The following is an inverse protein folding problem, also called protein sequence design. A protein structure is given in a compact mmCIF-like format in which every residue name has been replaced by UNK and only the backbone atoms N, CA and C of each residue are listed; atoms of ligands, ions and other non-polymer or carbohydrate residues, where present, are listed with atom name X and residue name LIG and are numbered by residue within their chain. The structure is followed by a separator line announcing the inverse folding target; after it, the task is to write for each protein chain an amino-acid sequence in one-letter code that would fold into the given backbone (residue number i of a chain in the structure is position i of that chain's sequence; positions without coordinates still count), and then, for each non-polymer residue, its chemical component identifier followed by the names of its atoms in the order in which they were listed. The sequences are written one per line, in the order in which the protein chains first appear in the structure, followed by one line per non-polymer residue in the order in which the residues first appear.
data_IF_771360821945
#
_entry.id   IF_771360821945
#
_cell.length_a   1.000
_cell.length_b   1.000
_cell.length_c   1.000
_cell.angle_alpha   90.00
_cell.angle_beta   90.00
_cell.angle_gamma   90.00
#
_symmetry.space_group_name_H-M   'P 1'
#
loop_
_entity.id
_entity.type
_entity.pdbx_description
1 polymer ?
#
# COMPACT_ATOMS: atom_id res chain seq x y z
N UNK A 1 -34.78 -16.04 32.17
CA UNK A 1 -34.47 -15.31 30.95
C UNK A 1 -33.86 -13.65 31.10
N UNK A 2 -32.63 -13.46 30.51
CA UNK A 2 -31.47 -12.25 30.71
C UNK A 2 -31.79 -12.01 29.73
N UNK A 3 -32.42 -10.41 29.89
CA UNK A 3 -32.33 -9.38 28.78
C UNK A 3 -30.95 -8.78 28.69
N UNK A 4 -30.43 -8.44 27.96
CA UNK A 4 -29.35 -8.05 27.28
C UNK A 4 -29.81 -6.21 27.07
N UNK A 5 -29.33 -5.14 28.00
CA UNK A 5 -29.77 -3.70 27.18
C UNK A 5 -28.45 -3.38 26.68
N UNK A 6 -28.77 -3.22 25.28
CA UNK A 6 -27.43 -2.46 23.70
C UNK A 6 -27.87 -1.59 24.22
N UNK A 7 -27.08 -0.36 24.45
CA UNK A 7 -26.71 1.16 24.69
C UNK A 7 -26.16 1.54 23.17
N UNK A 8 -26.95 2.04 22.38
CA UNK A 8 -26.22 2.81 20.91
C UNK A 8 -25.87 4.22 21.27
N UNK A 9 -24.22 4.48 20.67
CA UNK A 9 -23.56 5.75 20.95
C UNK A 9 -24.08 6.62 19.65
N UNK A 10 -24.78 7.72 19.76
CA UNK A 10 -24.71 8.76 18.60
C UNK A 10 -23.42 9.55 18.51
N UNK A 11 -22.71 9.34 17.36
CA UNK A 11 -21.71 10.19 17.32
C UNK A 11 -22.12 11.44 16.16
N UNK A 12 -22.31 12.85 17.17
CA UNK A 12 -22.61 13.93 16.42
C UNK A 12 -21.38 13.93 15.37
N UNK A 13 -21.33 14.02 14.00
CA UNK A 13 -20.35 14.22 13.24
C UNK A 13 -20.50 16.11 12.89
N UNK A 14 -19.76 16.55 12.73
CA UNK A 14 -19.82 18.30 12.00
C UNK A 14 -19.09 18.32 11.23
N UNK A 15 -19.65 18.94 9.86
CA UNK A 15 -18.90 19.47 8.31
C UNK A 15 -18.02 20.08 8.53
N UNK A 16 -16.59 19.63 8.32
CA UNK A 16 -15.96 20.48 8.26
C UNK A 16 -16.07 21.10 6.67
N UNK A 17 -16.13 22.48 6.25
CA UNK A 17 -16.33 23.39 5.29
C UNK A 17 -14.57 23.66 4.35
N UNK A 18 -14.74 22.73 3.56
CA UNK A 18 -13.34 23.17 3.02
C UNK A 18 -13.54 24.43 1.76
N UNK A 19 -13.16 25.23 1.29
CA UNK A 19 -13.43 26.11 0.12
C UNK A 19 -13.76 25.70 -0.85
N UNK A 20 -14.70 25.16 -1.90
CA UNK A 20 -14.68 24.51 -2.88
C UNK A 20 -15.02 26.17 -4.21
N UNK A 21 -13.45 25.63 -4.68
CA UNK A 21 -13.22 26.43 -6.53
C UNK A 21 -14.50 25.67 -7.41
N UNK A 22 -15.37 26.43 -8.05
CA UNK A 22 -16.29 25.55 -8.96
C UNK A 22 -15.99 25.12 -9.99
N UNK A 23 -15.95 23.82 -10.28
CA UNK A 23 -15.99 23.49 -11.82
C UNK A 23 -16.69 22.40 -12.18
N UNK A 24 -17.70 22.42 -12.29
CA UNK A 24 -19.15 20.69 -12.31
C UNK A 24 -18.58 20.49 -13.81
N UNK A 25 -18.53 19.06 -13.60
CA UNK A 25 -18.58 18.48 -14.44
C UNK A 25 -19.15 16.99 -13.50
N UNK A 26 -20.65 17.17 -13.82
CA UNK A 26 -21.29 15.60 -13.62
C UNK A 26 -21.13 14.79 -14.59
N UNK A 27 -20.21 13.89 -14.75
CA UNK A 27 -20.34 12.23 -15.06
C UNK A 27 -20.45 11.19 -13.81
N UNK A 28 -21.36 10.74 -14.49
CA UNK A 28 -21.76 8.91 -13.46
C UNK A 28 -20.99 8.06 -13.05
N UNK A 29 -20.39 8.23 -12.04
CA UNK A 29 -19.62 7.61 -10.77
C UNK A 29 -20.51 5.97 -11.28
N UNK A 30 -20.37 5.33 -12.73
CA UNK A 30 -21.08 3.94 -12.77
C UNK A 30 -19.77 3.29 -12.46
N UNK A 31 -19.82 2.25 -11.30
CA UNK A 31 -19.22 1.25 -11.08
C UNK A 31 -18.62 0.29 -11.83
N UNK A 32 -18.44 0.64 -13.00
CA UNK A 32 -17.48 -0.56 -13.57
C UNK A 32 -16.18 -0.73 -13.14
N UNK A 33 -16.34 -2.22 -12.55
CA UNK A 33 -15.36 -2.81 -12.44
C UNK A 33 -14.51 -3.24 -13.90
N UNK A 34 -13.72 -1.98 -13.75
CA UNK A 34 -12.97 -2.00 -15.26
C UNK A 34 -12.04 -3.47 -15.00
N UNK A 35 -12.26 -4.04 -16.22
CA UNK A 35 -11.42 -4.92 -17.23
C UNK A 35 -9.92 -4.88 -16.30
N UNK A 36 -9.88 -5.83 -15.75
CA UNK A 36 -7.79 -6.29 -15.58
C UNK A 36 -7.21 -5.68 -16.61
N UNK A 37 -7.09 -4.11 -16.58
CA UNK A 37 -6.44 -3.21 -17.41
C UNK A 37 -4.89 -3.61 -16.69
N UNK A 38 -4.01 -4.64 -17.49
CA UNK A 38 -3.08 -5.28 -17.27
C UNK A 38 -2.28 -4.03 -17.60
N UNK A 39 -1.58 -3.20 -16.68
CA UNK A 39 -0.39 -2.07 -16.70
C UNK A 39 0.75 -2.91 -17.44
N UNK A 40 0.73 -2.33 -18.51
CA UNK A 40 1.90 -2.83 -19.07
C UNK A 40 3.23 -2.56 -18.23
N UNK A 41 4.18 -3.36 -17.83
CA UNK A 41 4.83 -2.79 -16.69
C UNK A 41 5.51 -1.62 -17.08
N UNK A 42 5.82 -0.73 -18.50
CA UNK A 42 6.53 -0.01 -19.07
C UNK A 42 5.70 1.15 -18.74
N UNK A 43 4.14 0.95 -18.48
CA UNK A 43 3.38 1.91 -17.78
C UNK A 43 3.25 2.18 -16.55
N UNK A 44 3.84 1.09 -15.51
CA UNK A 44 3.90 1.35 -14.22
C UNK A 44 5.07 1.94 -13.72
N UNK A 45 6.18 1.80 -14.44
CA UNK A 45 7.49 2.20 -14.60
C UNK A 45 7.75 4.00 -14.70
N UNK A 46 7.32 4.10 -16.18
CA UNK A 46 6.86 5.49 -16.53
C UNK A 46 6.12 6.34 -15.62
N UNK A 47 5.31 5.76 -14.14
CA UNK A 47 4.83 6.42 -13.71
C UNK A 47 5.71 7.63 -12.75
N UNK A 48 5.69 8.60 -12.97
CA UNK A 48 6.52 9.53 -12.36
C UNK A 48 5.72 10.04 -10.87
N UNK A 49 6.87 10.10 -9.59
CA UNK A 49 5.86 10.30 -8.48
C UNK A 49 6.30 11.65 -8.18
N UNK A 50 5.62 12.70 -7.39
CA UNK A 50 6.16 13.73 -7.12
C UNK A 50 6.86 13.76 -6.34
N UNK A 51 7.82 12.97 -5.79
CA UNK A 51 8.75 12.81 -5.01
C UNK A 51 9.60 12.83 -5.63
N UNK A 52 11.07 13.34 -5.35
CA UNK A 52 12.39 13.17 -6.35
C UNK A 52 12.99 11.08 -5.90
N UNK A 53 13.60 10.72 -6.22
CA UNK A 53 14.18 9.64 -6.15
C UNK A 53 15.34 9.19 -4.97
N UNK A 54 15.90 10.60 -4.80
CA UNK A 54 16.63 10.93 -3.63
C UNK A 54 16.30 10.83 -2.50
N UNK A 55 15.05 10.70 -2.08
CA UNK A 55 14.29 11.21 -1.09
C UNK A 55 13.19 10.17 -0.55
N UNK A 56 13.20 8.95 -1.60
CA UNK A 56 12.57 7.63 -1.75
C UNK A 56 12.71 7.19 -0.21
N UNK A 57 14.50 6.87 0.02
CA UNK A 57 14.87 5.75 1.42
C UNK A 57 14.38 6.78 2.80
N UNK A 58 14.83 8.37 2.61
CA UNK A 58 14.23 9.37 3.49
C UNK A 58 12.74 8.94 4.13
N UNK A 59 11.60 9.16 2.91
CA UNK A 59 10.40 9.09 3.16
C UNK A 59 10.26 7.42 4.11
N UNK A 60 10.90 6.68 3.58
CA UNK A 60 10.78 5.00 4.19
C UNK A 60 11.35 5.01 5.43
N UNK A 61 12.29 5.25 6.19
CA UNK A 61 12.78 6.02 6.93
C UNK A 61 11.96 6.36 8.35
N UNK A 62 11.44 7.21 8.05
CA UNK A 62 10.70 8.43 8.20
C UNK A 62 9.07 7.51 8.63
N UNK A 63 8.31 6.56 7.63
CA UNK A 63 7.29 6.09 8.32
C UNK A 63 7.66 4.87 8.78
N UNK A 64 8.28 4.27 8.68
CA UNK A 64 8.93 3.19 9.71
C UNK A 64 9.29 3.59 11.08
N UNK A 65 10.07 5.00 11.58
CA UNK A 65 10.06 5.20 12.50
C UNK A 65 8.92 5.81 13.28
N UNK A 66 7.50 6.33 12.53
CA UNK A 66 6.57 6.26 12.93
C UNK A 66 5.54 5.41 13.12
N UNK A 67 6.00 4.54 12.80
CA UNK A 67 5.35 2.64 12.67
C UNK A 67 4.08 3.13 11.89
N UNK A 68 4.01 4.25 10.80
CA UNK A 68 2.95 4.06 9.92
C UNK A 68 2.89 3.16 8.74
N UNK A 69 3.86 2.80 8.61
CA UNK A 69 4.04 0.98 7.75
C UNK A 69 4.73 0.16 8.84
N UNK A 70 4.31 -1.27 8.31
CA UNK A 70 4.75 -2.02 8.88
C UNK A 70 5.08 -3.02 8.50
N UNK A 71 6.40 -3.80 7.43
CA UNK A 71 7.28 -4.23 6.80
C UNK A 71 6.38 -6.13 7.36
N UNK A 72 6.13 -6.64 5.88
CA UNK A 72 6.11 -8.31 6.77
C UNK A 72 7.33 -8.98 7.17
N UNK A 73 7.33 -9.87 7.89
CA UNK A 73 8.46 -11.01 8.60
C UNK A 73 9.00 -10.91 6.99
N UNK A 74 10.26 -11.41 7.12
CA UNK A 74 10.84 -12.67 5.55
C UNK A 74 10.58 -13.70 6.13
N UNK A 75 10.23 -14.54 5.35
CA UNK A 75 9.48 -16.00 5.60
C UNK A 75 10.92 -17.00 6.04
N UNK A 76 12.10 -16.38 5.13
CA UNK A 76 13.71 -16.70 5.12
C UNK A 76 14.38 -15.65 5.97
N UNK A 77 14.55 -15.50 7.48
CA UNK A 77 15.79 -14.53 8.00
C UNK A 77 17.20 -15.07 7.53
N UNK A 78 17.25 -16.13 7.55
CA UNK A 78 18.99 -16.59 6.98
C UNK A 78 19.09 -15.98 5.65
N UNK A 79 18.54 -16.29 5.13
CA UNK A 79 18.64 -15.52 3.53
C UNK A 79 19.07 -13.73 3.64
N UNK A 80 18.41 -13.57 4.32
CA UNK A 80 18.81 -11.79 4.24
C UNK A 80 19.78 -11.00 4.20
N UNK A 81 20.70 -11.70 4.70
CA UNK A 81 22.26 -11.11 4.43
C UNK A 81 22.68 -11.67 3.06
N UNK A 82 22.17 -12.97 2.31
CA UNK A 82 23.01 -13.62 1.04
C UNK A 82 22.90 -12.63 -0.22
N UNK A 83 23.43 -11.64 -0.22
CA UNK A 83 23.17 -10.76 -1.30
C UNK A 83 23.82 -11.10 -2.86
N UNK A 84 24.90 -11.44 -2.10
CA UNK A 84 26.22 -11.48 -2.76
C UNK A 84 26.23 -12.74 -3.32
N UNK A 85 25.58 -14.14 -2.97
CA UNK A 85 25.42 -15.16 -3.11
C UNK A 85 24.92 -15.30 -4.38
N UNK A 86 25.80 -16.14 -5.24
CA UNK A 86 24.95 -16.27 -6.69
C UNK A 86 23.90 -17.06 -7.14
N UNK A 87 23.61 -18.30 -5.25
CA UNK A 87 22.15 -18.86 -5.73
C UNK A 87 21.33 -17.57 -4.80
N UNK A 88 21.18 -16.25 -4.79
CA UNK A 88 20.40 -15.75 -4.50
C UNK A 88 19.88 -14.98 -5.57
N UNK A 89 18.17 -15.18 -5.03
CA UNK A 89 17.70 -14.30 -6.28
C UNK A 89 16.45 -13.71 -5.52
N UNK A 90 15.76 -12.38 -5.54
CA UNK A 90 15.49 -11.50 -5.06
C UNK A 90 13.77 -12.19 -5.20
N UNK A 91 13.51 -12.59 -6.31
CA UNK A 91 11.80 -13.65 -5.75
C UNK A 91 12.30 -14.43 -4.65
N UNK A 92 13.18 -15.47 -4.58
CA UNK A 92 12.94 -16.49 -3.55
C UNK A 92 13.02 -15.47 -2.20
N UNK A 93 13.37 -14.93 -1.89
CA UNK A 93 13.40 -13.66 -0.91
C UNK A 93 11.97 -13.61 -0.15
N UNK A 94 11.25 -13.18 -1.22
CA UNK A 94 9.44 -12.36 -1.11
C UNK A 94 8.72 -13.66 -1.04
N UNK A 95 8.60 -14.78 -1.99
CA UNK A 95 8.02 -15.56 -2.14
C UNK A 95 8.56 -17.11 -1.66
N UNK A 96 9.67 -17.22 -1.22
CA UNK A 96 10.15 -18.59 -0.46
C UNK A 96 9.81 -19.47 -1.69
N UNK A 97 10.22 -19.03 -2.86
CA UNK A 97 10.02 -20.70 -3.89
C UNK A 97 11.28 -21.42 -3.30
N UNK A 98 11.03 -22.74 -3.71
CA UNK A 98 12.01 -23.89 -3.39
C UNK A 98 13.13 -23.76 -4.70
N UNK A 99 14.18 -23.29 -4.17
CA UNK A 99 15.44 -23.54 -5.17
C UNK A 99 15.61 -25.10 -5.14
N UNK A 100 15.36 -25.57 -6.32
CA UNK A 100 15.84 -27.16 -6.51
C UNK A 100 16.71 -27.67 -6.56
N UNK A 101 16.96 -28.46 -5.89
CA UNK A 101 18.41 -28.94 -5.61
C UNK A 101 19.03 -29.85 -7.03
#
# INVERSE_FOLDING_TARGET
MKTSTKKSMAVKAATVKFPTTEKKNNDKIENQRASSSKRILKEMQEKEYPFPDSDVPHIFDELLARRLIELPQSKRPEEVGKTNDPKYCKYHRVVSHPIEK
#
